data_IF_664651856704
#
_entry.id   IF_664651856704
#
_cell.length_a   1.000
_cell.length_b   1.000
_cell.length_c   1.000
_cell.angle_alpha   90.00
_cell.angle_beta   90.00
_cell.angle_gamma   90.00
#
_symmetry.space_group_name_H-M   'P 1'
#
loop_
_entity.id
_entity.type
_entity.pdbx_description
1 polymer ?
#
# COMPACT_ATOMS: atom_id res chain seq x y z
N UNK A 1 11.92 3.76 -11.98
CA UNK A 1 10.76 4.57 -11.75
C UNK A 1 10.44 5.43 -12.78
N UNK A 2 11.34 6.01 -13.36
CA UNK A 2 10.72 6.89 -14.13
C UNK A 2 9.53 6.68 -15.34
N UNK A 3 9.77 5.55 -16.01
CA UNK A 3 9.22 5.04 -17.17
C UNK A 3 8.11 4.44 -17.13
N UNK A 4 7.26 4.01 -15.66
CA UNK A 4 6.05 3.95 -15.62
C UNK A 4 5.23 4.62 -15.19
N UNK A 5 5.80 5.94 -14.08
CA UNK A 5 4.72 6.85 -14.27
C UNK A 5 4.49 7.82 -15.34
N UNK A 6 5.43 8.09 -15.72
CA UNK A 6 5.28 8.42 -17.25
C UNK A 6 4.05 8.16 -18.56
N UNK A 7 4.31 6.53 -18.40
CA UNK A 7 3.48 5.87 -18.85
C UNK A 7 2.01 6.03 -18.21
N UNK A 8 1.66 5.76 -17.08
CA UNK A 8 0.20 6.50 -16.32
C UNK A 8 -0.03 7.74 -17.00
N UNK A 9 0.77 8.37 -16.33
CA UNK A 9 0.61 9.74 -17.22
C UNK A 9 0.04 9.86 -18.35
N UNK A 10 0.94 8.86 -19.36
CA UNK A 10 0.24 9.14 -20.68
C UNK A 10 -1.24 8.46 -21.38
N UNK A 11 -1.25 7.45 -20.44
CA UNK A 11 -2.53 6.48 -20.91
C UNK A 11 -3.39 6.05 -19.74
N UNK A 12 -3.36 6.92 -18.81
CA UNK A 12 -4.31 6.63 -17.81
C UNK A 12 -4.27 5.28 -16.74
N UNK A 13 -3.31 4.36 -17.54
CA UNK A 13 -3.26 3.40 -16.95
C UNK A 13 -1.91 2.54 -16.67
N UNK A 14 -1.82 1.14 -16.12
CA UNK A 14 -0.53 0.59 -16.20
C UNK A 14 -1.01 -0.81 -16.55
N UNK A 15 -0.39 -1.79 -16.96
CA UNK A 15 -0.75 -2.80 -17.41
C UNK A 15 0.22 -4.04 -16.43
N UNK A 16 0.43 -5.63 -17.16
CA UNK A 16 0.33 -6.56 -16.56
C UNK A 16 2.12 -6.64 -16.84
N UNK A 17 2.19 -6.18 -18.16
CA UNK A 17 3.02 -6.48 -18.18
C UNK A 17 3.70 -5.67 -19.58
N UNK A 18 4.91 -4.98 -19.91
CA UNK A 18 5.55 -4.01 -21.02
C UNK A 18 6.48 -4.90 -21.92
N UNK A 19 6.06 -4.13 -23.65
CA UNK A 19 7.38 -4.84 -23.97
C UNK A 19 8.84 -4.14 -23.50
N UNK A 20 9.86 -5.13 -23.75
CA UNK A 20 11.29 -4.98 -22.84
C UNK A 20 11.50 -3.50 -23.62
N UNK A 21 11.49 -3.27 -24.55
CA UNK A 21 12.75 -2.18 -25.66
C UNK A 21 11.53 -1.05 -25.70
N UNK A 22 10.42 -1.47 -25.19
CA UNK A 22 9.40 0.32 -26.22
C UNK A 22 8.30 0.66 -24.93
N UNK A 23 7.94 1.64 -24.66
CA UNK A 23 7.12 2.02 -23.33
C UNK A 23 5.46 1.64 -23.92
N UNK A 24 5.14 0.36 -23.79
CA UNK A 24 4.23 -0.03 -24.45
C UNK A 24 3.59 -0.97 -23.73
N UNK A 25 2.33 -1.52 -23.53
CA UNK A 25 1.82 -2.90 -23.26
C UNK A 25 1.95 -4.21 -23.71
N UNK A 26 2.99 -5.16 -23.24
CA UNK A 26 3.08 -6.46 -24.17
C UNK A 26 2.41 -6.62 -24.72
N UNK A 27 2.94 -7.75 -25.67
CA UNK A 27 1.78 -8.99 -26.35
C UNK A 27 2.20 -10.49 -26.15
N UNK A 28 1.07 -10.78 -25.75
CA UNK A 28 -0.17 -10.40 -25.30
C UNK A 28 -0.32 -9.67 -23.74
N UNK A 29 -1.31 -9.14 -23.65
CA UNK A 29 -1.93 -8.23 -22.74
C UNK A 29 -2.86 -8.35 -22.68
N UNK A 30 -3.61 -8.59 -21.57
CA UNK A 30 -4.90 -8.77 -21.52
C UNK A 30 -5.45 -6.94 -21.09
N UNK A 31 -6.49 -6.51 -21.78
CA UNK A 31 -7.38 -5.35 -21.71
C UNK A 31 -7.96 -5.00 -20.73
N UNK A 32 -7.63 -3.68 -20.15
CA UNK A 32 -8.22 -3.13 -18.81
C UNK A 32 -7.90 -4.04 -17.62
N UNK A 33 -6.63 -4.59 -17.60
CA UNK A 33 -5.99 -5.19 -16.70
C UNK A 33 -4.44 -4.87 -16.44
N UNK A 34 -4.18 -4.54 -15.16
CA UNK A 34 -3.14 -3.84 -14.65
C UNK A 34 -2.15 -5.48 -14.38
N UNK A 35 -2.61 -6.34 -13.96
CA UNK A 35 -2.01 -7.53 -13.25
C UNK A 35 -1.31 -7.49 -11.84
N UNK A 36 0.53 -8.27 -12.40
CA UNK A 36 1.32 -8.19 -10.91
C UNK A 36 1.88 -6.73 -10.82
N UNK A 37 1.66 -5.93 -12.45
CA UNK A 37 2.02 -3.92 -12.21
C UNK A 37 0.98 -3.32 -11.10
N UNK A 38 -0.31 -3.49 -11.00
CA UNK A 38 -1.23 -3.60 -9.68
C UNK A 38 -1.03 -3.91 -8.69
N UNK A 39 -0.72 -5.14 -8.38
CA UNK A 39 0.20 -5.77 -7.17
C UNK A 39 0.95 -4.97 -6.56
N UNK A 40 2.19 -4.73 -7.51
CA UNK A 40 3.14 -4.02 -6.84
C UNK A 40 3.30 -2.25 -6.50
N UNK A 41 2.08 -1.86 -6.84
CA UNK A 41 1.79 -0.66 -7.16
C UNK A 41 0.93 -0.57 -5.60
N UNK A 42 -0.05 -1.49 -5.19
CA UNK A 42 -0.91 -1.54 -3.49
C UNK A 42 0.20 -1.77 -2.83
N UNK A 43 0.82 -2.91 -1.99
CA UNK A 43 2.28 -3.23 -1.93
C UNK A 43 2.79 -1.93 -1.53
N UNK A 44 3.72 -1.14 -2.45
CA UNK A 44 4.50 -0.42 -2.76
C UNK A 44 3.67 0.90 -1.55
N UNK A 45 2.47 1.22 -2.12
CA UNK A 45 1.78 2.13 -1.57
C UNK A 45 1.49 1.52 0.12
N UNK A 46 1.15 0.80 0.44
CA UNK A 46 0.61 0.12 2.00
C UNK A 46 1.98 0.11 2.64
N UNK A 47 3.46 -0.46 1.91
CA UNK A 47 4.44 -0.62 2.79
C UNK A 47 5.20 0.86 2.98
N UNK A 48 5.55 1.31 1.72
CA UNK A 48 6.56 2.20 1.56
C UNK A 48 6.02 3.47 1.79
N UNK A 49 4.99 3.75 1.43
CA UNK A 49 4.42 4.92 0.98
C UNK A 49 3.81 5.73 2.62
N UNK A 50 2.43 4.52 3.23
CA UNK A 50 1.70 4.74 4.20
C UNK A 50 3.26 3.91 5.40
N UNK A 51 3.85 2.73 5.06
CA UNK A 51 4.80 2.79 6.16
C UNK A 51 4.41 1.78 7.02
N UNK A 52 3.23 1.13 6.49
CA UNK A 52 2.59 0.08 7.21
C UNK A 52 3.34 -1.60 6.74
N UNK A 53 3.60 -2.11 7.75
CA UNK A 53 4.55 -3.35 8.18
C UNK A 53 4.08 -4.31 8.22
N UNK A 54 3.54 -5.40 7.84
CA UNK A 54 2.81 -7.00 8.61
C UNK A 54 3.53 -8.13 8.69
N UNK A 55 3.95 -8.27 9.92
CA UNK A 55 4.63 -9.56 10.58
C UNK A 55 3.70 -10.71 10.48
N UNK A 56 3.10 -11.42 9.67
CA UNK A 56 1.91 -12.28 9.94
C UNK A 56 2.30 -13.39 10.48
N UNK A 57 3.15 -13.90 10.59
CA UNK A 57 4.09 -14.99 10.86
C UNK A 57 3.85 -14.26 12.87
N UNK A 58 4.27 -13.65 13.18
CA UNK A 58 4.42 -13.20 14.61
C UNK A 58 3.54 -12.56 15.06
N UNK A 59 2.36 -12.18 14.58
CA UNK A 59 1.19 -11.43 14.64
C UNK A 59 2.07 -10.09 15.11
N UNK A 60 2.48 -9.15 14.60
CA UNK A 60 2.63 -7.99 14.54
C UNK A 60 2.35 -6.73 13.58
N UNK A 61 2.49 -5.94 13.76
CA UNK A 61 1.89 -4.69 12.53
C UNK A 61 3.63 -3.17 13.37
N UNK A 62 3.81 -3.51 12.30
CA UNK A 62 4.89 -2.01 12.41
C UNK A 62 4.01 -0.94 11.81
N UNK A 63 3.74 0.57 12.51
CA UNK A 63 3.74 1.90 12.08
C UNK A 63 4.49 2.78 11.40
N UNK A 64 5.29 3.12 10.34
CA UNK A 64 6.33 4.19 10.34
C UNK A 64 5.28 5.62 9.73
N UNK A 65 5.34 6.34 11.04
CA UNK A 65 4.63 7.65 10.42
C UNK A 65 5.61 8.54 9.50
N UNK A 66 5.22 8.21 7.97
CA UNK A 66 5.82 9.16 7.27
C UNK A 66 5.57 10.34 6.08
N UNK A 67 4.36 10.45 6.83
CA UNK A 67 3.01 11.19 6.32
C UNK A 67 3.30 12.46 7.45
N UNK A 68 3.06 13.30 6.83
CA UNK A 68 2.20 14.99 7.79
C UNK A 68 0.36 14.60 7.35
N UNK A 69 -0.14 14.35 6.17
CA UNK A 69 -1.55 13.73 5.83
C UNK A 69 -2.11 13.04 6.33
N UNK A 70 -3.51 12.94 6.50
CA UNK A 70 -4.03 11.93 6.98
C UNK A 70 -4.58 10.45 6.06
N UNK A 71 -4.84 9.25 6.77
CA UNK A 71 -5.04 8.38 5.61
C UNK A 71 -5.99 7.06 6.66
N UNK A 72 -6.12 6.51 5.30
CA UNK A 72 -6.83 5.18 6.04
C UNK A 72 -6.79 4.05 5.32
N UNK A 73 -6.79 3.08 5.84
CA UNK A 73 -6.52 1.12 5.48
C UNK A 73 -7.68 0.49 6.17
N UNK A 74 -8.91 0.73 5.19
CA UNK A 74 -10.13 -0.46 6.06
C UNK A 74 -9.98 -1.98 5.45
N UNK A 75 -10.08 -2.73 6.12
CA UNK A 75 -10.72 -4.24 5.86
C UNK A 75 -8.89 -5.13 5.31
N UNK A 76 -8.04 -4.64 5.85
CA UNK A 76 -6.68 -4.88 5.34
C UNK A 76 -6.75 -6.69 5.91
N UNK A 77 -6.31 -7.26 5.31
CA UNK A 77 -6.61 -8.55 5.61
C UNK A 77 -4.83 -9.02 6.30
N UNK A 78 -5.42 -9.72 7.52
CA UNK A 78 -4.00 -9.98 8.00
C UNK A 78 -3.68 -11.59 8.05
N UNK A 79 -3.76 -11.79 6.69
CA UNK A 79 -3.11 -13.24 6.77
C UNK A 79 -4.61 -14.27 6.53
N UNK A 80 -4.85 -15.21 7.42
CA UNK A 80 -6.17 -16.01 7.75
C UNK A 80 -6.71 -15.55 9.13
N UNK A 81 -6.02 -14.25 10.10
CA UNK A 81 -6.50 -14.36 11.18
C UNK A 81 -7.55 -13.73 11.06
N UNK A 82 -7.77 -12.61 10.22
CA UNK A 82 -9.16 -11.40 10.15
C UNK A 82 -8.58 -10.37 9.39
N UNK A 83 -9.15 -9.24 10.25
CA UNK A 83 -9.01 -8.02 9.34
C UNK A 83 -8.75 -6.62 10.30
N UNK A 84 -7.77 -5.12 9.51
CA UNK A 84 -8.03 -5.02 10.60
C UNK A 84 -7.83 -3.33 9.93
N UNK A 85 -8.67 -2.07 10.55
CA UNK A 85 -8.97 -0.65 10.06
C UNK A 85 -7.67 -0.03 10.83
N UNK A 86 -6.79 0.92 10.33
CA UNK A 86 -5.98 1.19 10.39
C UNK A 86 -6.38 2.97 9.85
N UNK A 87 -6.25 3.92 10.82
CA UNK A 87 -6.41 5.45 10.67
C UNK A 87 -5.27 6.15 11.55
N UNK A 88 -4.92 6.92 10.81
CA UNK A 88 -3.71 8.15 10.65
C UNK A 88 -4.28 9.44 10.32
N UNK A 89 -4.14 10.10 11.46
CA UNK A 89 -4.84 11.78 11.50
C UNK A 89 -3.05 12.38 11.48
N UNK A 90 -3.59 13.57 10.50
CA UNK A 90 -2.63 14.23 10.02
C UNK A 90 -2.14 14.86 11.08
N UNK A 91 -0.74 15.51 10.76
CA UNK A 91 0.39 15.81 11.49
C UNK A 91 -0.26 17.24 12.69
N UNK A 92 -1.13 18.25 12.10
CA UNK A 92 -1.84 19.12 12.07
C UNK A 92 -2.58 19.37 13.42
N UNK A 93 -3.17 17.77 14.04
CA UNK A 93 -4.04 17.37 15.25
C UNK A 93 -3.46 16.84 15.86
N UNK A 94 -2.51 15.65 15.58
CA UNK A 94 -1.99 15.25 16.80
C UNK A 94 -0.33 14.56 16.48
N UNK A 95 0.48 13.92 17.30
CA UNK A 95 1.89 13.78 16.74
C UNK A 95 2.12 12.46 17.45
N UNK A 96 3.38 11.88 16.64
CA UNK A 96 3.73 10.76 16.79
C UNK A 96 2.58 9.57 17.02
N UNK A 97 3.02 9.03 18.16
CA UNK A 97 1.59 7.73 18.15
C UNK A 97 0.25 7.68 18.02
N UNK A 98 -0.14 9.04 19.18
CA UNK A 98 -1.33 9.68 19.35
C UNK A 98 -2.27 9.72 17.96
N UNK A 99 -1.55 10.11 16.35
CA UNK A 99 -2.23 10.19 15.65
C UNK A 99 -2.47 8.49 14.65
N UNK A 100 -2.60 7.53 15.44
CA UNK A 100 -2.26 6.10 14.97
C UNK A 100 -3.68 5.63 15.52
N UNK A 101 -4.81 5.23 15.04
CA UNK A 101 -6.00 4.06 15.58
C UNK A 101 -6.11 2.67 14.75
N UNK A 102 -5.78 1.76 15.46
CA UNK A 102 -5.94 0.47 15.47
C UNK A 102 -6.88 0.06 15.49
N UNK A 103 -7.90 -0.83 14.82
CA UNK A 103 -9.21 -1.45 15.23
C UNK A 103 -8.52 -2.96 14.67
N UNK A 104 -8.50 -4.07 14.84
CA UNK A 104 -8.40 -5.87 14.87
C UNK A 104 -9.17 -6.42 15.33
N UNK A 105 -10.28 -8.04 15.46
CA UNK A 105 -10.65 -8.78 15.39
C UNK A 105 -10.35 -9.84 16.04
N UNK A 106 -8.52 -9.53 16.34
CA UNK A 106 -7.18 -10.95 16.62
C UNK A 106 -6.49 -9.73 17.20
N UNK A 107 -5.67 -10.60 18.47
CA UNK A 107 -4.70 -10.27 19.04
C UNK A 107 -3.57 -9.69 18.01
N UNK A 108 -3.09 -8.52 18.16
CA UNK A 108 -2.01 -8.09 17.71
C UNK A 108 -0.94 -7.44 17.95
N UNK A 109 0.52 -7.92 17.85
CA UNK A 109 1.66 -6.84 18.47
C UNK A 109 1.25 -5.53 17.88
N UNK A 110 1.69 -4.14 17.95
CA UNK A 110 1.73 -2.79 17.53
C UNK A 110 2.63 -2.15 17.72
N UNK A 111 3.88 -1.87 16.51
CA UNK A 111 4.93 -1.19 17.58
C UNK A 111 4.90 0.17 16.62
N UNK A 112 4.73 1.43 17.09
CA UNK A 112 4.84 2.85 15.91
C UNK A 112 5.90 3.46 16.41
N UNK A 113 6.56 4.28 14.94
CA UNK A 113 7.89 4.88 14.87
C UNK A 113 7.34 6.22 14.13
#
# INVERSE_FOLDING_TARGET
MQHVANIFFETGTIWENYSPELGRQGIPAKSDFVGWGGLSLVSILIEFVFGIKMDVPNRSLTVHLKLDDAFSLKGLKFGNLGSLDIDVLPASEATGAERVRISADFPLEIAIY
#
